data_IF_316820039511
#
_entry.id   IF_316820039511
#
_cell.length_a   1.000
_cell.length_b   1.000
_cell.length_c   1.000
_cell.angle_alpha   90.00
_cell.angle_beta   90.00
_cell.angle_gamma   90.00
#
_symmetry.space_group_name_H-M   'P 1'
#
loop_
_entity.id
_entity.type
_entity.pdbx_description
1 polymer ?
#
# COMPACT_ATOMS: atom_id res chain seq x y z
N UNK A 1 17.66 -5.55 8.31
CA UNK A 1 16.24 -5.21 8.53
C UNK A 1 16.50 -4.29 7.98
N UNK A 2 15.34 -4.81 6.37
CA UNK A 2 14.71 -3.72 5.66
C UNK A 2 13.14 -3.98 6.22
N UNK A 3 12.78 -3.07 6.23
CA UNK A 3 10.96 -2.99 6.61
C UNK A 3 10.27 -3.05 5.23
N UNK A 4 9.68 -3.79 4.99
CA UNK A 4 9.08 -3.31 3.98
C UNK A 4 7.16 -3.40 4.11
N UNK A 5 6.72 -1.95 4.19
CA UNK A 5 5.47 -1.68 3.80
C UNK A 5 4.28 -2.31 2.82
N UNK A 6 3.46 -3.57 3.19
CA UNK A 6 2.83 -3.62 1.58
C UNK A 6 1.21 -2.87 2.64
N UNK A 7 0.84 -2.71 1.32
CA UNK A 7 -1.05 -1.76 1.30
C UNK A 7 -1.93 -2.46 0.65
N UNK A 8 -2.84 -2.51 1.24
CA UNK A 8 -4.20 -3.16 0.88
C UNK A 8 -5.36 -2.54 1.07
N UNK A 9 -6.31 -2.65 -0.10
CA UNK A 9 -7.92 -1.86 0.15
C UNK A 9 -8.77 -2.98 0.59
N UNK A 10 -9.66 -2.73 0.99
CA UNK A 10 -10.54 -3.42 1.52
C UNK A 10 -12.30 -3.14 0.61
N UNK A 11 -12.06 -2.09 -0.45
CA UNK A 11 -13.21 -1.56 -1.01
C UNK A 11 -14.25 -2.24 -1.65
N UNK A 12 -13.68 -3.42 -1.96
CA UNK A 12 -14.42 -4.65 -2.61
C UNK A 12 -14.99 -6.07 -2.09
N UNK A 13 -14.81 -5.71 -0.37
CA UNK A 13 -14.66 -6.34 0.65
C UNK A 13 -13.63 -7.62 1.15
N UNK A 14 -12.94 -7.65 -0.08
CA UNK A 14 -11.40 -8.14 0.35
C UNK A 14 -10.20 -7.44 0.16
N UNK A 15 -9.38 -7.77 1.34
CA UNK A 15 -7.82 -6.93 0.78
C UNK A 15 -7.20 -7.29 -0.17
N UNK A 16 -7.21 -6.31 -1.14
CA UNK A 16 -6.42 -6.44 -2.58
C UNK A 16 -5.29 -5.76 -2.20
N UNK A 17 -4.05 -6.33 -2.21
CA UNK A 17 -3.00 -5.49 -2.26
C UNK A 17 -2.84 -4.66 -3.48
N UNK A 18 -2.17 -3.48 -2.92
CA UNK A 18 -1.94 -2.42 -3.89
C UNK A 18 -0.20 -2.66 -3.58
N UNK A 19 0.40 -2.90 -4.54
CA UNK A 19 1.56 -2.68 -5.23
C UNK A 19 2.25 -1.20 -5.33
N UNK A 20 2.94 -0.71 -4.44
CA UNK A 20 3.64 -0.13 -4.66
C UNK A 20 4.93 -0.08 -6.07
N UNK A 21 4.82 0.64 -7.07
CA UNK A 21 6.11 0.62 -7.77
C UNK A 21 7.32 1.34 -6.87
N UNK A 22 7.96 0.57 -6.39
CA UNK A 22 9.36 1.15 -6.17
C UNK A 22 9.83 1.61 -7.34
N UNK A 23 9.13 2.73 -7.74
CA UNK A 23 10.38 3.82 -8.73
C UNK A 23 11.14 4.19 -8.11
N UNK A 24 12.51 3.71 -8.84
CA UNK A 24 13.58 4.32 -8.11
C UNK A 24 14.02 5.76 -8.44
N UNK A 25 12.73 6.05 -8.98
CA UNK A 25 12.92 7.68 -8.85
C UNK A 25 12.62 8.43 -7.30
N UNK A 26 13.13 9.42 -7.34
CA UNK A 26 13.43 10.09 -5.65
C UNK A 26 11.89 10.77 -5.21
N UNK A 27 10.70 10.22 -5.86
CA UNK A 27 9.02 10.69 -5.29
C UNK A 27 8.70 9.59 -4.69
N UNK A 28 7.77 9.66 -3.27
CA UNK A 28 7.90 8.23 -2.57
C UNK A 28 6.23 8.17 -3.40
N UNK A 29 5.97 7.76 -4.62
CA UNK A 29 4.41 7.43 -4.82
C UNK A 29 3.82 6.63 -4.18
N UNK A 30 2.27 7.19 -3.73
CA UNK A 30 1.05 6.27 -2.42
C UNK A 30 0.92 5.18 -3.97
N UNK A 31 0.12 4.50 -3.29
CA UNK A 31 -0.36 2.85 -3.77
C UNK A 31 -1.71 3.63 -3.52
N UNK A 32 -2.04 3.27 -4.84
CA UNK A 32 -3.85 3.76 -5.26
C UNK A 32 -4.70 2.42 -5.64
N UNK A 33 -5.58 2.38 -5.23
CA UNK A 33 -6.85 1.25 -5.03
C UNK A 33 -6.89 1.41 -7.02
N UNK A 34 -6.95 0.25 -7.56
CA UNK A 34 -7.57 -0.23 -9.08
C UNK A 34 -9.02 0.12 -9.12
N UNK A 35 -9.99 -0.37 -7.94
CA UNK A 35 -11.01 -0.40 -8.03
C UNK A 35 -11.57 0.65 -7.27
N UNK A 36 -11.36 1.71 -6.39
CA UNK A 36 -11.78 2.63 -5.95
C UNK A 36 -11.21 4.01 -5.86
N UNK A 37 -10.13 4.02 -6.67
CA UNK A 37 -9.06 5.29 -6.38
C UNK A 37 -8.48 5.89 -5.56
N UNK A 38 -8.65 4.79 -4.08
CA UNK A 38 -8.53 5.14 -2.80
C UNK A 38 -7.34 5.25 -2.80
N UNK A 39 -6.54 5.89 -2.05
CA UNK A 39 -4.71 6.15 -1.63
C UNK A 39 -4.72 6.05 -0.13
N UNK A 40 -3.41 5.72 0.85
CA UNK A 40 -3.37 6.57 2.08
C UNK A 40 -3.77 7.79 2.59
N UNK A 41 -3.34 8.59 1.94
CA UNK A 41 -3.60 10.19 1.89
C UNK A 41 -4.64 10.43 1.69
N UNK A 42 -5.62 9.58 0.69
CA UNK A 42 -7.16 10.10 -0.08
C UNK A 42 -7.93 9.15 0.17
N UNK A 43 -8.52 8.69 1.37
CA UNK A 43 -9.07 7.47 1.96
C UNK A 43 -10.12 7.93 2.72
N UNK A 44 -11.26 8.38 2.29
CA UNK A 44 -12.14 9.34 3.57
C UNK A 44 -13.09 7.89 3.94
N UNK A 45 -12.71 6.59 3.56
CA UNK A 45 -14.07 5.73 4.07
C UNK A 45 -13.09 4.76 5.07
N UNK A 46 -11.61 5.12 4.98
CA UNK A 46 -10.72 4.23 5.81
C UNK A 46 -10.48 2.81 5.60
N UNK A 47 -10.58 2.48 3.73
CA UNK A 47 -10.30 1.24 3.27
C UNK A 47 -9.63 0.49 2.74
N UNK A 48 -7.69 1.45 3.29
CA UNK A 48 -6.96 1.21 3.35
C UNK A 48 -6.34 1.18 4.52
N UNK A 49 -5.84 0.13 4.43
CA UNK A 49 -4.87 -0.99 5.65
C UNK A 49 -3.82 -0.63 4.79
N UNK A 50 -2.41 -0.79 6.25
CA UNK A 50 -0.76 -1.14 5.69
C UNK A 50 -0.59 -2.43 6.29
N UNK A 51 0.68 -3.24 6.10
CA UNK A 51 1.11 -4.19 6.92
C UNK A 51 2.54 -4.26 6.42
N UNK A 52 3.45 -3.86 7.56
CA UNK A 52 4.81 -3.95 7.90
C UNK A 52 5.41 -5.28 8.14
N UNK A 53 6.07 -5.54 7.28
CA UNK A 53 6.30 -6.90 7.33
C UNK A 53 8.44 -6.87 7.27
N UNK A 54 8.88 -7.34 8.88
CA UNK A 54 10.62 -7.12 8.90
C UNK A 54 10.86 -8.25 7.93
N UNK A 55 11.68 -7.91 7.44
CA UNK A 55 12.93 -9.26 6.33
C UNK A 55 14.21 -9.09 7.24
N UNK A 56 14.32 -9.73 7.53
CA UNK A 56 15.23 -10.26 8.81
C UNK A 56 16.51 -11.12 7.83
N UNK A 57 16.79 -10.68 6.36
CA UNK A 57 17.91 -11.36 6.12
C UNK A 57 19.26 -10.75 6.47
N UNK A 58 19.77 -11.30 6.81
CA UNK A 58 21.57 -11.61 7.66
C UNK A 58 21.84 -13.35 7.48
#
# INVERSE_FOLDING_TARGET
MTVYRKWYCTCTGQPIELTCEEILDDEPVEPACEFCGATPSSDPKKTIIYRDEEDWDD
#
